data_IF_908869650993
#
_entry.id   IF_908869650993
#
_cell.length_a   1.000
_cell.length_b   1.000
_cell.length_c   1.000
_cell.angle_alpha   90.00
_cell.angle_beta   90.00
_cell.angle_gamma   90.00
#
_symmetry.space_group_name_H-M   'P 1'
#
loop_
_entity.id
_entity.type
_entity.pdbx_description
1 polymer ?
#
# COMPACT_ATOMS: atom_id res chain seq x y z
N UNK A 1 -27.65 17.00 -76.86
CA UNK A 1 -27.14 17.40 -75.98
C UNK A 1 -27.73 16.66 -74.90
N UNK A 2 -26.88 15.62 -73.94
CA UNK A 2 -27.67 15.29 -72.61
C UNK A 2 -26.33 14.48 -72.13
N UNK A 3 -25.67 14.78 -71.66
CA UNK A 3 -24.07 14.48 -70.74
C UNK A 3 -23.98 15.22 -69.67
N UNK A 4 -25.13 15.49 -68.59
CA UNK A 4 -25.20 15.89 -67.55
C UNK A 4 -25.70 15.02 -66.88
N UNK A 5 -26.31 13.75 -66.58
CA UNK A 5 -26.68 12.43 -65.67
C UNK A 5 -26.04 11.43 -65.40
N UNK A 6 -24.96 11.27 -65.90
CA UNK A 6 -24.13 10.32 -65.53
C UNK A 6 -22.37 10.77 -64.66
N UNK A 7 -22.46 11.88 -64.44
CA UNK A 7 -21.07 12.55 -63.42
C UNK A 7 -21.56 12.29 -62.15
N UNK A 8 -23.00 13.13 -62.05
CA UNK A 8 -23.64 13.01 -60.59
C UNK A 8 -23.98 11.70 -59.83
N UNK A 9 -23.73 10.19 -60.53
CA UNK A 9 -24.21 9.07 -60.23
C UNK A 9 -22.75 8.24 -59.50
N UNK A 10 -21.54 8.49 -60.28
CA UNK A 10 -20.14 8.37 -59.90
C UNK A 10 -19.86 9.08 -58.68
N UNK A 11 -20.18 10.22 -58.34
CA UNK A 11 -19.63 10.81 -57.26
C UNK A 11 -20.19 10.43 -55.85
N UNK A 12 -21.57 9.71 -56.08
CA UNK A 12 -21.48 9.60 -54.85
C UNK A 12 -21.19 8.03 -53.93
N UNK A 13 -20.67 7.09 -54.63
CA UNK A 13 -20.44 5.94 -53.90
C UNK A 13 -18.59 5.85 -53.81
N UNK A 14 -17.78 6.85 -53.85
CA UNK A 14 -16.63 7.38 -53.51
C UNK A 14 -16.33 8.25 -52.32
N UNK A 15 -17.83 8.33 -51.20
CA UNK A 15 -17.18 8.77 -49.84
C UNK A 15 -16.94 8.39 -49.20
N UNK A 16 -15.39 7.93 -49.04
CA UNK A 16 -14.52 7.39 -48.04
C UNK A 16 -15.34 6.48 -46.96
N UNK A 17 -15.72 5.27 -46.18
CA UNK A 17 -15.39 4.81 -45.45
C UNK A 17 -14.14 5.24 -44.65
N UNK A 18 -14.59 6.18 -43.75
CA UNK A 18 -13.53 6.41 -42.83
C UNK A 18 -13.90 5.76 -41.46
N UNK A 19 -13.08 4.53 -41.48
CA UNK A 19 -13.31 3.70 -40.37
C UNK A 19 -12.81 4.92 -39.00
N UNK A 20 -14.50 5.19 -38.81
CA UNK A 20 -14.05 5.30 -36.96
C UNK A 20 -13.81 4.05 -36.08
N UNK A 21 -13.02 3.37 -36.08
CA UNK A 21 -12.44 2.88 -35.34
C UNK A 21 -12.36 3.33 -34.38
N UNK A 22 -13.18 3.47 -33.25
CA UNK A 22 -13.39 4.57 -32.43
C UNK A 22 -12.70 2.70 -31.76
N UNK A 23 -11.48 2.48 -31.55
CA UNK A 23 -11.03 0.95 -30.60
C UNK A 23 -11.34 1.69 -29.65
N UNK A 24 -12.34 1.20 -28.78
CA UNK A 24 -12.44 0.79 -27.50
C UNK A 24 -11.72 0.16 -26.75
N UNK A 25 -10.36 0.44 -26.94
CA UNK A 25 -8.83 0.32 -26.62
C UNK A 25 -8.92 -0.23 -24.78
N UNK A 26 -8.82 -1.09 -24.39
CA UNK A 26 -8.26 -1.48 -23.08
C UNK A 26 -7.34 -0.36 -22.38
N UNK A 27 -6.69 0.26 -23.25
CA UNK A 27 -4.84 0.44 -23.19
C UNK A 27 -5.79 2.32 -22.75
N UNK A 28 -4.97 2.91 -21.63
CA UNK A 28 -5.24 4.09 -20.97
C UNK A 28 -4.69 5.19 -21.84
N UNK A 29 -5.31 6.36 -22.05
CA UNK A 29 -4.44 7.26 -22.45
C UNK A 29 -3.29 7.92 -21.95
N UNK A 30 -2.23 7.98 -22.30
CA UNK A 30 -1.19 8.69 -22.10
C UNK A 30 -0.84 10.35 -22.53
N UNK A 31 -0.50 10.73 -21.89
CA UNK A 31 -0.08 11.95 -22.30
C UNK A 31 1.51 12.38 -22.66
N UNK A 32 2.09 13.22 -23.18
CA UNK A 32 3.58 13.41 -23.18
C UNK A 32 4.59 13.09 -22.44
N UNK A 33 3.74 13.60 -20.92
CA UNK A 33 4.97 13.39 -19.65
C UNK A 33 4.86 12.51 -19.32
N UNK A 34 3.72 11.47 -19.65
CA UNK A 34 3.83 9.96 -19.02
C UNK A 34 2.86 9.77 -17.84
N UNK A 35 2.08 10.11 -18.05
CA UNK A 35 0.75 10.22 -17.25
C UNK A 35 -0.67 10.29 -17.71
N UNK A 36 -1.55 9.53 -16.74
CA UNK A 36 -2.71 9.48 -17.70
C UNK A 36 -3.88 10.14 -16.42
N UNK A 37 -4.93 11.15 -16.41
CA UNK A 37 -5.94 11.42 -16.29
C UNK A 37 -7.16 10.27 -15.55
N UNK A 38 -6.90 9.17 -16.86
CA UNK A 38 -8.34 7.82 -16.27
C UNK A 38 -7.51 6.62 -16.87
N UNK A 39 -6.49 6.10 -15.93
CA UNK A 39 -5.50 5.31 -16.20
C UNK A 39 -6.40 3.93 -16.27
N UNK A 40 -6.27 2.83 -17.38
CA UNK A 40 -7.54 1.46 -17.89
C UNK A 40 -6.18 0.56 -16.91
N UNK A 41 -6.73 -0.28 -16.37
CA UNK A 41 -6.06 -1.37 -16.26
C UNK A 41 -7.27 -2.80 -17.20
N UNK A 42 -6.34 -3.05 -17.71
CA UNK A 42 -6.94 -4.52 -18.56
C UNK A 42 -7.49 -6.07 -17.14
N UNK A 43 -8.33 -6.64 -18.12
CA UNK A 43 -8.99 -7.81 -16.89
C UNK A 43 -7.59 -8.99 -16.90
N UNK A 44 -7.47 -9.70 -15.73
CA UNK A 44 -6.34 -10.15 -15.93
C UNK A 44 -6.26 -11.43 -16.69
N UNK A 45 -8.14 -11.97 -16.93
CA UNK A 45 -7.79 -13.11 -17.98
C UNK A 45 -7.56 -12.57 -19.54
N UNK A 46 -7.52 -10.89 -20.06
CA UNK A 46 -6.91 -10.37 -21.26
C UNK A 46 -5.20 -10.65 -21.15
N UNK A 47 -4.45 -11.37 -20.18
CA UNK A 47 -3.05 -11.01 -20.10
C UNK A 47 -2.56 -13.08 -20.34
N UNK A 48 -1.56 -12.95 -21.31
CA UNK A 48 -0.81 -13.49 -22.15
C UNK A 48 -0.24 -14.69 -21.01
N UNK A 49 0.12 -13.74 -19.74
CA UNK A 49 0.34 -14.87 -18.44
C UNK A 49 -0.30 -14.66 -16.91
N UNK A 50 -1.65 -15.08 -16.63
CA UNK A 50 -2.76 -14.55 -16.55
C UNK A 50 -2.01 -14.86 -14.94
N UNK A 51 -1.21 -16.26 -14.26
CA UNK A 51 -0.24 -15.92 -13.43
C UNK A 51 0.68 -15.24 -12.67
N UNK A 52 0.88 -14.12 -13.79
CA UNK A 52 1.47 -13.10 -13.36
C UNK A 52 3.10 -13.22 -13.01
N UNK A 53 3.64 -12.92 -12.17
CA UNK A 53 5.34 -13.18 -11.26
C UNK A 53 4.99 -12.70 -10.04
N UNK A 54 6.09 -13.46 -9.12
CA UNK A 54 6.05 -13.00 -7.77
C UNK A 54 6.87 -12.10 -7.78
N UNK A 55 6.50 -10.88 -7.14
CA UNK A 55 7.40 -9.76 -7.29
C UNK A 55 8.36 -9.48 -6.08
N UNK A 56 9.26 -8.95 -6.35
CA UNK A 56 10.58 -8.21 -5.09
C UNK A 56 10.11 -7.05 -4.34
N UNK A 57 9.81 -6.18 -3.45
CA UNK A 57 9.55 -5.21 -2.64
C UNK A 57 10.63 -4.40 -2.70
N UNK A 58 11.94 -5.33 -2.91
CA UNK A 58 13.20 -4.38 -2.96
C UNK A 58 13.66 -3.88 -4.29
N UNK A 59 12.89 -4.67 -5.28
CA UNK A 59 13.00 -4.23 -6.89
C UNK A 59 12.42 -3.35 -6.87
N UNK A 60 10.98 -3.42 -6.53
CA UNK A 60 10.05 -2.33 -6.95
C UNK A 60 10.33 -0.99 -6.16
N UNK A 61 10.79 -0.96 -5.10
CA UNK A 61 11.66 0.14 -4.19
C UNK A 61 12.57 1.12 -4.93
N UNK A 62 13.40 0.12 -6.37
CA UNK A 62 14.47 0.71 -6.92
C UNK A 62 13.77 1.87 -7.88
N UNK A 63 12.38 1.26 -8.26
CA UNK A 63 11.99 1.81 -9.23
C UNK A 63 11.56 3.24 -8.97
N UNK A 64 12.05 4.34 -10.14
CA UNK A 64 11.67 5.38 -9.93
C UNK A 64 11.52 6.16 -11.15
N UNK A 65 10.76 7.16 -11.53
CA UNK A 65 10.56 7.92 -13.05
C UNK A 65 12.16 8.87 -13.74
N UNK A 66 12.35 8.55 -14.54
CA UNK A 66 13.33 8.58 -15.51
C UNK A 66 13.77 7.12 -16.36
N UNK A 67 13.79 6.33 -15.59
CA UNK A 67 13.77 5.13 -15.69
C UNK A 67 13.95 4.13 -17.28
N UNK A 68 14.66 3.84 -17.80
CA UNK A 68 14.34 3.44 -19.15
C UNK A 68 13.59 1.95 -18.96
N UNK A 69 13.31 1.44 -20.29
CA UNK A 69 12.37 0.23 -20.53
C UNK A 69 13.46 -1.37 -19.99
N UNK A 70 14.67 -1.02 -20.18
CA UNK A 70 15.78 -1.81 -20.36
C UNK A 70 15.74 -1.95 -19.13
N UNK A 71 15.97 -1.04 -17.71
CA UNK A 71 15.73 -1.05 -16.49
C UNK A 71 14.71 -1.91 -15.93
N UNK A 72 13.71 -1.53 -16.27
CA UNK A 72 12.51 -1.95 -15.93
C UNK A 72 12.27 -3.56 -16.04
N UNK A 73 13.10 -3.95 -17.31
CA UNK A 73 12.90 -5.13 -17.72
C UNK A 73 13.95 -6.20 -16.46
N UNK A 74 14.68 -5.48 -16.24
CA UNK A 74 16.37 -5.88 -15.26
C UNK A 74 15.14 -6.15 -13.52
N UNK A 75 14.54 -4.98 -13.06
CA UNK A 75 14.04 -5.28 -12.03
C UNK A 75 12.33 -5.63 -12.07
N UNK A 76 11.70 -5.79 -12.78
CA UNK A 76 10.24 -6.64 -13.28
C UNK A 76 10.17 -7.60 -14.02
N UNK A 77 10.69 -7.68 -15.18
CA UNK A 77 11.30 -8.88 -16.06
C UNK A 77 10.40 -7.94 -17.22
N UNK A 78 9.62 -8.89 -18.35
CA UNK A 78 8.56 -8.66 -19.25
C UNK A 78 7.18 -8.47 -18.74
N UNK A 79 6.54 -7.19 -19.12
CA UNK A 79 5.19 -6.94 -19.06
C UNK A 79 4.27 -8.03 -19.10
N UNK A 80 3.33 -8.07 -18.90
CA UNK A 80 2.36 -9.30 -19.06
C UNK A 80 0.94 -9.60 -19.66
N UNK A 81 0.64 -7.93 -20.20
CA UNK A 81 -0.14 -7.94 -21.65
C UNK A 81 0.30 -7.98 -22.45
N UNK A 82 -0.60 -7.65 -23.74
CA UNK A 82 -0.43 -7.24 -24.77
C UNK A 82 -0.39 -5.88 -25.50
N UNK A 83 0.95 -4.99 -25.31
CA UNK A 83 0.18 -3.58 -25.29
C UNK A 83 0.55 -2.76 -27.03
N UNK A 84 0.76 -3.57 -27.54
CA UNK A 84 0.86 -3.67 -29.29
C UNK A 84 2.44 -3.43 -30.07
N UNK A 85 2.70 -3.18 -30.87
CA UNK A 85 4.27 -3.13 -32.04
C UNK A 85 4.60 -2.30 -31.41
N UNK A 86 4.67 -0.92 -31.81
CA UNK A 86 5.06 0.74 -31.61
C UNK A 86 5.04 1.32 -30.64
N UNK A 87 5.78 1.90 -30.51
CA UNK A 87 5.85 3.19 -29.46
C UNK A 87 5.19 2.93 -28.13
N UNK A 88 5.01 1.86 -27.29
CA UNK A 88 4.24 1.75 -26.30
C UNK A 88 4.73 2.48 -25.24
N UNK A 89 3.57 3.27 -24.89
CA UNK A 89 3.54 4.03 -23.84
C UNK A 89 3.05 3.54 -22.57
N UNK A 90 2.63 2.42 -22.07
CA UNK A 90 2.02 1.77 -21.05
C UNK A 90 2.22 0.40 -20.64
N UNK A 91 3.08 0.05 -19.62
CA UNK A 91 3.23 -1.08 -19.25
C UNK A 91 2.41 -1.93 -18.46
N UNK A 92 1.84 -2.89 -18.09
CA UNK A 92 0.74 -3.16 -17.47
C UNK A 92 1.37 -5.11 -16.62
N UNK A 93 1.37 -4.86 -15.41
CA UNK A 93 2.12 -6.11 -14.78
C UNK A 93 0.59 -6.93 -13.69
N UNK A 94 1.10 -8.43 -13.81
CA UNK A 94 -0.04 -8.68 -12.24
C UNK A 94 1.36 -9.32 -11.81
N UNK A 95 1.30 -8.72 -10.19
CA UNK A 95 2.44 -8.71 -9.47
C UNK A 95 1.72 -9.86 -8.14
N UNK A 96 2.51 -10.82 -8.02
CA UNK A 96 2.17 -11.36 -6.70
C UNK A 96 2.82 -11.24 -5.48
N UNK A 97 2.11 -11.24 -3.89
CA UNK A 97 3.24 -11.27 -2.98
C UNK A 97 2.68 -12.27 -1.92
N UNK A 98 3.42 -12.93 -1.92
CA UNK A 98 3.54 -13.79 -0.61
C UNK A 98 2.38 -13.27 0.68
N UNK A 99 1.88 -13.51 1.91
CA UNK A 99 1.35 -13.39 2.63
C UNK A 99 1.35 -14.81 3.69
N UNK A 100 1.62 -14.45 5.34
CA UNK A 100 1.69 -15.50 5.73
C UNK A 100 0.78 -15.81 6.30
N UNK A 101 -0.13 -17.03 6.47
CA UNK A 101 -0.69 -17.62 6.56
C UNK A 101 -1.94 -17.27 5.54
N UNK A 102 -2.12 -16.71 4.88
CA UNK A 102 -3.02 -16.02 3.49
C UNK A 102 -3.13 -16.40 2.38
N UNK A 103 -4.12 -16.39 1.45
CA UNK A 103 -3.11 -16.61 0.01
C UNK A 103 -3.35 -15.38 -0.36
N UNK A 104 -1.96 -15.70 -1.42
CA UNK A 104 -1.15 -14.72 -2.16
C UNK A 104 -2.24 -13.51 -2.44
N UNK A 105 -1.27 -12.14 -2.06
CA UNK A 105 -1.89 -10.86 -2.76
C UNK A 105 -1.75 -11.13 -4.39
N UNK A 106 -2.58 -10.80 -4.94
CA UNK A 106 -2.57 -10.42 -6.48
C UNK A 106 -2.60 -8.64 -6.37
N UNK A 107 -1.68 -7.96 -6.85
CA UNK A 107 -1.97 -6.63 -7.73
C UNK A 107 -1.82 -6.34 -9.15
N UNK A 108 -2.49 -6.05 -9.92
CA UNK A 108 -2.46 -4.90 -11.43
C UNK A 108 -1.35 -3.78 -10.85
N UNK A 109 0.03 -3.68 -11.66
CA UNK A 109 1.07 -2.65 -11.62
C UNK A 109 1.04 -1.88 -12.86
N UNK A 110 0.88 -0.86 -13.09
CA UNK A 110 0.88 -0.18 -14.21
C UNK A 110 2.34 0.77 -14.35
N UNK A 111 2.68 0.88 -15.30
CA UNK A 111 3.85 1.83 -15.55
C UNK A 111 3.69 2.55 -16.64
N UNK A 112 3.70 3.74 -16.70
CA UNK A 112 3.37 4.88 -18.00
C UNK A 112 4.73 5.22 -18.60
N UNK A 113 4.54 5.66 -19.55
CA UNK A 113 6.26 6.18 -20.09
C UNK A 113 5.98 7.83 -20.88
N UNK A 114 6.69 8.37 -20.75
CA UNK A 114 6.88 9.78 -21.74
C UNK A 114 6.82 9.48 -23.33
N UNK A 115 6.69 10.46 -23.39
CA UNK A 115 7.25 10.70 -25.53
C UNK A 115 8.84 9.81 -25.71
N UNK A 116 9.86 10.39 -24.54
CA UNK A 116 11.42 9.53 -24.63
C UNK A 116 11.45 7.88 -24.13
N UNK A 117 9.87 7.46 -23.85
CA UNK A 117 10.01 6.04 -23.31
C UNK A 117 10.69 5.94 -22.27
N UNK A 118 10.94 6.98 -21.11
CA UNK A 118 11.50 7.32 -19.84
C UNK A 118 10.17 6.48 -19.24
N UNK A 119 9.83 5.95 -17.80
CA UNK A 119 9.32 5.76 -17.00
C UNK A 119 8.83 6.98 -16.31
N UNK A 120 7.38 7.26 -16.15
CA UNK A 120 7.28 8.39 -15.18
C UNK A 120 6.30 8.03 -14.31
N UNK A 121 4.99 7.33 -14.63
CA UNK A 121 4.16 7.01 -13.43
C UNK A 121 3.97 5.73 -12.83
N UNK A 122 3.73 5.25 -12.11
CA UNK A 122 3.27 4.05 -11.66
C UNK A 122 2.53 3.92 -10.35
N UNK A 123 1.54 3.38 -11.32
CA UNK A 123 0.10 3.09 -10.20
C UNK A 123 -0.32 1.45 -9.91
N UNK A 124 -0.96 1.46 -9.12
CA UNK A 124 -1.14 0.01 -8.69
C UNK A 124 -2.94 0.36 -8.52
N UNK A 125 -3.43 -1.36 -8.82
CA UNK A 125 -4.85 -1.48 -9.09
C UNK A 125 -5.27 -3.03 -8.10
N UNK A 126 -5.67 -2.81 -7.13
CA UNK A 126 -5.87 -1.94 -6.07
C UNK A 126 -5.16 -0.83 -5.76
N UNK A 127 -5.43 0.43 -5.31
CA UNK A 127 -4.14 1.78 -4.94
C UNK A 127 -3.71 0.97 -3.91
N UNK A 128 -4.47 0.65 -2.60
CA UNK A 128 -3.87 0.45 -1.84
C UNK A 128 -3.28 -1.24 -1.81
N UNK A 129 -2.87 -1.86 -2.73
CA UNK A 129 -2.60 -2.95 -2.61
C UNK A 129 -1.27 -3.21 -1.90
N UNK A 130 -0.18 -2.47 -2.36
CA UNK A 130 1.07 -2.76 -1.46
C UNK A 130 0.71 -2.54 0.72
N UNK A 131 -0.12 -1.49 1.08
CA UNK A 131 -0.33 -1.50 2.10
C UNK A 131 -0.84 -2.52 2.60
N UNK A 132 -1.68 -3.65 2.03
CA UNK A 132 -2.65 -4.75 2.53
C UNK A 132 -1.08 -6.03 2.84
N UNK A 133 -0.10 -5.51 2.29
CA UNK A 133 1.33 -6.63 2.30
C UNK A 133 1.43 -6.47 4.09
N UNK A 134 0.84 -5.18 4.79
CA UNK A 134 1.33 -4.44 6.01
C UNK A 134 0.72 -5.45 7.05
N UNK A 135 1.50 -6.64 7.59
CA UNK A 135 0.53 -7.20 8.67
C UNK A 135 -0.34 -6.33 9.40
N UNK A 136 -1.53 -6.70 9.48
CA UNK A 136 -2.36 -5.74 10.21
C UNK A 136 -1.80 -5.52 11.34
N UNK A 137 -1.28 -3.81 11.50
CA UNK A 137 -0.23 -3.55 12.48
C UNK A 137 -2.30 -3.76 13.36
N UNK A 138 -1.26 -4.22 14.46
CA UNK A 138 -2.58 -3.96 15.84
C UNK A 138 -2.98 -2.64 15.80
N UNK A 139 -4.79 -1.95 16.07
CA UNK A 139 -5.36 -0.81 15.51
C UNK A 139 -4.35 0.23 16.27
N UNK A 140 -4.71 1.02 14.91
CA UNK A 140 -3.85 2.47 15.02
C UNK A 140 -3.65 2.59 16.31
N UNK A 141 -1.93 3.39 16.13
CA UNK A 141 -1.65 4.20 16.92
C UNK A 141 -2.49 5.20 17.78
N UNK A 142 -3.08 4.92 18.37
CA UNK A 142 -3.68 5.51 19.77
C UNK A 142 -2.59 5.81 20.73
N UNK A 143 -2.64 7.16 20.75
CA UNK A 143 -1.26 7.40 22.07
C UNK A 143 -1.47 6.17 23.33
N UNK A 144 -0.67 5.47 22.81
CA UNK A 144 -0.62 4.58 23.91
C UNK A 144 -0.32 4.92 25.48
N UNK A 145 -1.69 4.98 26.12
CA UNK A 145 -1.81 5.97 27.68
C UNK A 145 -0.45 5.43 28.21
N UNK A 146 0.19 6.57 28.37
CA UNK A 146 1.49 6.46 29.31
C UNK A 146 1.45 5.77 30.38
N UNK A 147 1.67 4.70 30.97
CA UNK A 147 1.45 3.92 32.49
C UNK A 147 2.28 4.54 32.74
N UNK A 148 2.24 5.26 33.58
CA UNK A 148 3.44 5.79 34.87
C UNK A 148 3.44 4.66 35.78
N UNK A 149 4.78 4.18 35.60
CA UNK A 149 5.47 2.73 36.65
C UNK A 149 6.05 3.71 37.92
N UNK A 150 4.75 3.69 39.06
CA UNK A 150 5.53 3.94 40.09
C UNK A 150 6.05 2.80 41.06
N UNK A 151 7.44 2.59 41.35
CA UNK A 151 8.11 1.68 41.90
C UNK A 151 8.30 2.23 43.52
N UNK A 152 7.51 1.31 43.99
CA UNK A 152 8.15 1.39 45.57
C UNK A 152 9.29 0.43 45.95
N UNK A 153 10.22 0.56 46.50
CA UNK A 153 11.35 -0.38 47.41
C UNK A 153 10.80 -0.97 48.64
N UNK A 154 10.55 -2.56 48.40
CA UNK A 154 10.35 -2.91 49.69
C UNK A 154 10.54 -2.80 51.18
N UNK A 155 11.89 -2.96 50.69
CA UNK A 155 12.68 -2.46 52.50
C UNK A 155 12.50 -1.56 52.91
N UNK A 156 11.61 -0.33 52.31
CA UNK A 156 11.28 0.54 52.76
C UNK A 156 10.25 1.05 53.59
N UNK A 157 8.68 -0.03 52.66
CA UNK A 157 7.54 -0.04 52.88
C UNK A 157 7.24 -0.74 54.14
N UNK A 158 7.47 -2.26 54.25
CA UNK A 158 7.16 -3.17 55.46
C UNK A 158 8.62 -2.96 56.65
N UNK A 159 7.91 -3.28 57.62
CA UNK A 159 8.59 -3.58 58.85
C UNK A 159 9.55 -4.53 58.51
N UNK A 160 10.72 -5.04 58.93
CA UNK A 160 11.99 -5.84 58.42
C UNK A 160 10.85 -7.61 59.29
N UNK A 161 10.82 -8.37 58.14
CA UNK A 161 10.53 -9.78 59.02
C UNK A 161 9.08 -9.78 59.41
N UNK A 162 7.89 -8.67 58.34
CA UNK A 162 6.58 -8.27 59.47
C UNK A 162 5.89 -8.01 57.74
N UNK A 163 4.84 -8.54 58.06
CA UNK A 163 3.56 -8.27 56.74
C UNK A 163 3.27 -6.70 57.25
N UNK A 164 3.11 -6.10 58.19
CA UNK A 164 3.13 -4.60 58.54
C UNK A 164 3.94 -3.56 57.99
N UNK A 165 2.91 -2.55 57.60
CA UNK A 165 3.49 -1.22 57.17
C UNK A 165 4.34 -0.59 57.88
N UNK A 166 5.46 -0.06 57.79
CA UNK A 166 6.49 0.75 58.83
C UNK A 166 5.78 2.17 59.23
N UNK A 167 6.24 3.00 59.95
CA UNK A 167 5.40 4.25 60.30
C UNK A 167 5.63 5.10 58.43
N UNK A 168 6.94 4.93 58.42
CA UNK A 168 7.80 5.63 57.07
C UNK A 168 6.65 5.31 56.08
N UNK A 169 6.86 3.75 55.45
CA UNK A 169 6.10 3.24 54.74
C UNK A 169 4.50 3.60 54.35
N UNK A 170 3.51 3.29 55.24
CA UNK A 170 2.51 4.08 55.41
C UNK A 170 2.22 5.59 55.31
N UNK A 171 3.49 6.67 55.23
CA UNK A 171 3.05 7.91 54.90
C UNK A 171 3.81 7.79 53.72
N UNK A 172 4.99 6.96 53.09
CA UNK A 172 4.77 6.95 51.72
C UNK A 172 3.81 6.37 50.93
N UNK A 173 2.72 5.58 51.36
CA UNK A 173 1.71 5.20 50.45
C UNK A 173 0.23 6.41 50.39
N UNK A 174 0.43 7.01 51.68
CA UNK A 174 -0.51 8.03 52.36
C UNK A 174 -0.07 9.15 51.22
N UNK A 175 0.68 9.52 50.41
CA UNK A 175 1.62 10.67 49.97
C UNK A 175 0.89 10.49 48.12
N UNK A 176 1.20 8.67 48.12
CA UNK A 176 1.01 8.24 46.70
C UNK A 176 -0.30 8.18 46.82
N UNK A 177 -1.19 8.23 47.33
CA UNK A 177 -2.41 7.78 47.27
C UNK A 177 -3.27 8.89 47.27
N UNK A 178 -2.40 10.32 47.97
CA UNK A 178 -3.34 11.51 47.78
C UNK A 178 -2.79 11.72 46.46
N UNK A 179 -1.55 11.77 45.28
CA UNK A 179 -1.23 12.26 44.20
C UNK A 179 -1.95 11.27 43.11
N UNK A 180 -2.70 10.09 43.07
CA UNK A 180 -3.23 9.83 42.44
C UNK A 180 -4.65 10.28 42.29
N UNK A 181 -4.95 10.18 43.52
CA UNK A 181 -6.41 11.16 43.48
C UNK A 181 -6.59 12.43 42.77
N UNK A 182 -5.61 13.58 42.73
CA UNK A 182 -5.24 14.48 42.41
C UNK A 182 -5.21 14.42 40.85
N UNK A 183 -4.47 13.17 40.32
CA UNK A 183 -4.27 13.56 39.13
C UNK A 183 -5.17 12.47 38.27
N UNK A 184 -5.80 11.74 38.87
CA UNK A 184 -6.60 10.87 38.57
C UNK A 184 -8.70 10.74 39.06
N UNK A 185 -8.46 11.72 39.29
CA UNK A 185 -10.28 12.08 40.36
C UNK A 185 -11.75 11.19 39.86
N UNK A 186 -11.56 10.34 38.69
CA UNK A 186 -12.25 9.29 38.38
C UNK A 186 -12.19 8.22 38.21
N UNK A 187 -10.85 7.52 38.60
CA UNK A 187 -10.45 6.18 38.53
C UNK A 187 -10.51 5.59 40.17
N UNK A 188 -11.46 4.46 40.24
CA UNK A 188 -11.78 3.67 41.45
C UNK A 188 -11.33 2.67 41.17
N UNK A 189 -10.81 1.96 40.23
CA UNK A 189 -10.22 0.92 39.76
C UNK A 189 -8.97 0.53 39.71
N UNK A 190 -7.56 0.04 40.74
CA UNK A 190 -6.61 -0.13 40.37
C UNK A 190 -6.26 -1.45 40.29
N UNK A 191 -5.61 -1.63 39.30
CA UNK A 191 -5.41 -3.48 39.07
C UNK A 191 -3.98 -3.75 38.96
N UNK A 192 -3.50 -5.08 40.18
CA UNK A 192 -2.45 -4.81 40.59
C UNK A 192 -1.69 -6.26 39.42
N UNK A 193 -0.54 -6.41 39.23
CA UNK A 193 0.25 -7.12 38.39
C UNK A 193 1.53 -7.55 39.08
N UNK A 194 1.34 -7.75 40.47
CA UNK A 194 2.41 -8.36 40.96
C UNK A 194 3.09 -9.24 40.28
N UNK A 195 4.44 -9.23 39.89
CA UNK A 195 5.43 -10.43 39.20
C UNK A 195 6.75 -10.17 40.13
N UNK A 196 6.66 -11.07 41.03
CA UNK A 196 7.90 -11.63 42.00
C UNK A 196 8.66 -12.39 40.88
N UNK A 197 10.07 -11.56 40.94
CA UNK A 197 11.02 -12.01 40.15
C UNK A 197 12.13 -12.69 41.64
N UNK A 198 11.83 -14.14 41.61
CA UNK A 198 12.35 -15.00 42.39
C UNK A 198 14.40 -15.16 41.75
N UNK A 199 15.32 -14.28 42.10
CA UNK A 199 16.30 -14.86 42.14
C UNK A 199 16.94 -15.96 42.85
N UNK A 200 17.36 -16.96 42.08
CA UNK A 200 17.70 -18.62 42.96
C UNK A 200 19.62 -17.76 43.15
N UNK A 201 19.61 -18.03 44.17
CA UNK A 201 21.73 -17.69 44.37
C UNK A 201 22.28 -19.01 43.57
#
# INVERSE_FOLDING_TARGET
MNTFSTVAIRALVTTCAGLLLAACGTLSQVDEQGHSAAPKFPAISESYRPQGSYASLENLEKIQPGMSKAQLYELLGTPHFHEGLFAVREWDYILRFRRAGQADLVCQYKVLFDKDLQAQSFLFSPADCLAQLQPATSPTVQPVPTVQRVTLSADASFAFDRADLSAAGRSNLDRLAVRIRHEHPQQGSCRDKGKIRTFGF
#
